data_IF_612929553382
#
_entry.id   IF_612929553382
#
_cell.length_a   1.000
_cell.length_b   1.000
_cell.length_c   1.000
_cell.angle_alpha   90.00
_cell.angle_beta   90.00
_cell.angle_gamma   90.00
#
_symmetry.space_group_name_H-M   'P 1'
#
loop_
_entity.id
_entity.type
_entity.pdbx_description
1 polymer ?
#
# COMPACT_ATOMS: atom_id res chain seq x y z
N UNK A 1 -0.16 -23.66 11.38
CA UNK A 1 0.50 -22.03 11.78
C UNK A 1 -0.42 -21.29 12.35
N UNK A 2 -0.37 -20.41 13.46
CA UNK A 2 -0.79 -19.90 14.43
C UNK A 2 -0.40 -18.10 13.29
N UNK A 3 -2.15 -18.04 12.53
CA UNK A 3 -2.60 -16.65 12.25
C UNK A 3 -1.46 -15.14 13.25
N UNK A 4 -0.75 -14.65 12.89
CA UNK A 4 0.12 -13.61 13.94
C UNK A 4 -1.37 -12.99 14.05
N UNK A 5 -1.91 -12.16 15.51
CA UNK A 5 -2.91 -11.49 15.42
C UNK A 5 -3.13 -10.00 14.69
N UNK A 6 -4.02 -9.86 14.06
CA UNK A 6 -4.75 -8.52 13.19
C UNK A 6 -4.67 -7.28 14.40
N UNK A 7 -3.78 -6.48 14.46
CA UNK A 7 -3.88 -4.87 15.17
C UNK A 7 -5.79 -4.34 14.98
N UNK A 8 -6.62 -4.24 15.67
CA UNK A 8 -7.72 -3.55 15.43
C UNK A 8 -8.18 -2.28 16.16
N UNK A 9 -7.48 -1.07 15.91
CA UNK A 9 -8.09 0.25 15.52
C UNK A 9 -9.33 0.37 15.76
N UNK A 10 -10.22 0.82 16.81
CA UNK A 10 -11.85 0.74 16.40
C UNK A 10 -12.01 1.99 16.51
N UNK A 11 -12.89 3.11 15.15
CA UNK A 11 -13.36 4.13 15.20
C UNK A 11 -14.53 4.42 15.84
N UNK A 12 -14.29 5.55 16.27
CA UNK A 12 -15.29 6.66 17.21
C UNK A 12 -16.43 6.80 16.07
N UNK A 13 -16.32 7.13 15.07
CA UNK A 13 -17.06 7.56 14.11
C UNK A 13 -16.51 6.33 12.47
N UNK A 14 -17.87 5.59 12.09
CA UNK A 14 -17.50 4.94 11.03
C UNK A 14 -17.01 5.49 9.89
N UNK A 15 -15.93 5.44 9.02
CA UNK A 15 -15.11 6.10 7.95
C UNK A 15 -14.37 6.93 8.42
N UNK A 16 -13.91 7.23 9.85
CA UNK A 16 -13.02 8.53 10.14
C UNK A 16 -11.60 8.39 9.69
N UNK A 17 -10.96 7.21 9.58
CA UNK A 17 -10.15 7.00 8.98
C UNK A 17 -9.59 7.51 7.43
N UNK A 18 -10.52 6.85 6.56
CA UNK A 18 -10.87 6.93 5.37
C UNK A 18 -11.20 8.60 4.80
N UNK A 19 -11.35 9.38 5.92
CA UNK A 19 -12.42 10.64 5.57
C UNK A 19 -10.57 11.89 6.29
N UNK A 20 -10.00 11.36 7.08
CA UNK A 20 -8.51 11.92 7.31
C UNK A 20 -7.92 11.45 6.37
N UNK A 21 -7.60 10.71 5.97
CA UNK A 21 -6.91 10.15 4.89
C UNK A 21 -6.98 10.75 3.90
N UNK A 22 -8.47 10.77 3.49
CA UNK A 22 -8.56 11.69 1.87
C UNK A 22 -8.50 13.18 2.04
N UNK A 23 -8.78 13.63 3.27
CA UNK A 23 -8.10 15.43 3.86
C UNK A 23 -7.12 15.48 3.45
N UNK A 24 -6.20 14.71 3.92
CA UNK A 24 -4.63 14.63 3.84
C UNK A 24 -3.84 14.45 2.31
N UNK A 25 -4.35 13.65 1.49
CA UNK A 25 -3.89 14.14 0.05
C UNK A 25 -3.03 14.64 -0.16
N UNK A 26 -3.71 15.72 -0.13
CA UNK A 26 -2.85 17.55 -0.11
C UNK A 26 -1.82 17.63 0.08
N UNK A 27 -1.27 17.40 1.47
CA UNK A 27 -0.60 17.50 1.91
C UNK A 27 0.90 16.29 1.95
N UNK A 28 0.34 15.14 1.27
CA UNK A 28 1.34 14.38 1.31
C UNK A 28 2.32 14.30 0.79
N UNK A 29 3.87 14.31 1.09
CA UNK A 29 4.62 14.60 0.47
C UNK A 29 5.64 12.99 0.19
N UNK A 30 7.08 12.89 -0.37
CA UNK A 30 7.77 11.52 -0.93
C UNK A 30 6.88 10.31 -1.29
N UNK A 31 7.45 9.30 -0.24
CA UNK A 31 6.72 8.02 -0.36
C UNK A 31 5.21 7.71 0.33
N UNK A 32 4.62 8.59 0.75
CA UNK A 32 3.62 8.68 1.31
C UNK A 32 3.15 7.76 2.64
N UNK A 33 2.12 7.68 3.38
CA UNK A 33 2.07 6.96 4.39
C UNK A 33 1.66 5.59 4.60
N UNK A 34 2.12 4.84 5.49
CA UNK A 34 1.44 3.37 5.13
C UNK A 34 0.33 3.32 4.49
N UNK A 35 0.30 1.51 3.89
CA UNK A 35 -1.39 1.46 3.47
C UNK A 35 -2.41 1.43 4.92
N UNK A 36 -3.76 1.86 4.36
CA UNK A 36 -4.76 1.76 5.41
C UNK A 36 -5.61 0.67 4.97
N UNK A 37 -6.18 0.06 6.04
CA UNK A 37 -7.03 -1.30 6.02
C UNK A 37 -7.72 -0.86 6.20
N UNK A 38 -9.18 -0.37 6.35
CA UNK A 38 -10.53 -0.20 6.86
C UNK A 38 -11.50 -1.40 6.67
N UNK A 39 -12.26 -2.33 7.58
CA UNK A 39 -13.26 -2.55 7.66
C UNK A 39 -14.29 -2.37 8.26
N UNK A 40 -15.34 -3.08 8.22
CA UNK A 40 -17.28 -2.74 9.01
C UNK A 40 -17.31 -4.20 9.43
N UNK A 41 -17.78 -4.16 10.46
CA UNK A 41 -17.84 -4.93 11.03
C UNK A 41 -19.34 -5.21 11.81
N UNK A 42 -19.82 -5.93 11.36
CA UNK A 42 -21.40 -6.46 12.30
C UNK A 42 -21.79 -7.05 13.23
N UNK A 43 -22.68 -6.72 14.63
CA UNK A 43 -22.49 -7.91 15.32
C UNK A 43 -23.31 -9.27 14.70
N UNK A 44 -22.99 -10.09 14.75
CA UNK A 44 -23.82 -11.36 14.48
C UNK A 44 -24.86 -11.63 15.05
N UNK A 45 -25.24 -11.21 16.60
CA UNK A 45 -26.43 -11.45 17.63
C UNK A 45 -27.31 -10.40 18.06
N UNK A 46 -26.87 -8.73 17.80
CA UNK A 46 -26.74 -7.44 18.72
C UNK A 46 -27.45 -7.15 17.62
N UNK A 47 -28.79 -6.51 17.42
CA UNK A 47 -28.85 -4.91 16.59
C UNK A 47 -28.11 -3.97 16.82
N UNK A 48 -27.05 -3.80 17.68
CA UNK A 48 -25.95 -2.84 17.32
C UNK A 48 -25.56 -2.23 16.24
N UNK A 49 -24.89 -0.90 16.12
CA UNK A 49 -24.63 0.21 14.97
C UNK A 49 -23.21 -1.33 14.57
N UNK A 50 -23.35 -0.98 13.11
CA UNK A 50 -22.20 -1.38 12.72
C UNK A 50 -20.51 -0.81 13.15
N UNK A 51 -19.46 -1.59 12.81
CA UNK A 51 -18.36 -1.04 13.86
C UNK A 51 -17.46 -1.16 12.96
N UNK A 52 -16.63 0.50 12.90
CA UNK A 52 -15.48 0.74 11.98
C UNK A 52 -14.28 0.30 12.59
N UNK A 53 -13.34 -0.55 12.24
CA UNK A 53 -11.86 -1.17 12.12
C UNK A 53 -11.02 -0.63 11.45
N UNK A 54 -9.75 -0.13 11.72
CA UNK A 54 -8.84 0.03 10.72
C UNK A 54 -7.39 -0.28 11.26
N UNK A 55 -6.69 -0.52 10.62
CA UNK A 55 -4.73 -0.87 10.74
C UNK A 55 -4.01 -0.27 10.01
N UNK A 56 -2.91 -0.29 10.30
CA UNK A 56 -1.40 0.24 9.10
C UNK A 56 -1.20 -1.22 8.36
N UNK A 57 -0.99 -0.64 7.30
CA UNK A 57 0.33 -2.19 6.22
C UNK A 57 1.21 -1.73 5.34
N UNK A 58 2.07 -2.84 5.76
CA UNK A 58 3.52 -1.96 4.16
C UNK A 58 3.90 -3.83 3.70
N UNK A 59 4.12 -3.40 2.61
CA UNK A 59 4.88 -4.76 2.18
C UNK A 59 4.01 -5.80 1.50
N UNK A 60 2.44 -5.23 1.02
CA UNK A 60 1.37 -6.53 0.88
C UNK A 60 1.53 -5.99 -0.84
N UNK A 61 1.31 -6.95 -1.15
CA UNK A 61 1.55 -6.98 -3.44
C UNK A 61 0.14 -5.89 -3.55
N UNK A 62 0.50 -4.71 -3.95
CA UNK A 62 -0.34 -3.77 -4.85
C UNK A 62 -0.26 -3.95 -6.20
N UNK A 63 0.53 -4.75 -6.73
CA UNK A 63 0.33 -4.86 -8.46
C UNK A 63 -0.66 -5.04 -9.39
N UNK A 64 -2.28 -5.28 -8.21
CA UNK A 64 -3.40 -5.15 -9.10
C UNK A 64 -4.38 -5.42 -7.73
N UNK A 65 -5.78 -5.04 -8.42
CA UNK A 65 -6.87 -5.18 -6.86
C UNK A 65 -6.99 -6.36 -6.70
N UNK A 66 -7.23 -7.51 -7.40
CA UNK A 66 -6.81 -9.19 -7.23
C UNK A 66 -6.02 -9.33 -5.85
N UNK A 67 -4.80 -8.70 -5.97
CA UNK A 67 -4.17 -9.13 -4.99
C UNK A 67 -4.59 -8.51 -3.61
N UNK A 68 -4.95 -7.04 -3.53
CA UNK A 68 -5.12 -6.66 -2.55
C UNK A 68 -6.86 -7.13 -2.08
N UNK A 69 -7.36 -7.30 -2.81
CA UNK A 69 -9.12 -7.88 -2.53
C UNK A 69 -8.80 -9.73 -2.02
N UNK A 70 -7.63 -10.25 -2.37
CA UNK A 70 -7.06 -11.32 -1.69
C UNK A 70 -6.37 -11.25 -0.50
N UNK A 71 -5.76 -10.03 0.06
CA UNK A 71 -5.38 -9.56 1.38
C UNK A 71 -6.62 -9.27 2.14
N UNK A 72 -7.59 -8.51 1.79
CA UNK A 72 -8.74 -7.90 2.69
C UNK A 72 -10.03 -9.52 3.27
N UNK A 73 -9.75 -10.65 1.84
CA UNK A 73 -10.15 -11.82 2.26
C UNK A 73 -9.69 -12.73 2.94
N UNK A 74 -8.34 -12.74 3.25
CA UNK A 74 -7.86 -13.26 4.80
C UNK A 74 -8.09 -12.71 6.24
N UNK A 75 -8.61 -11.37 6.12
CA UNK A 75 -9.33 -10.74 7.22
C UNK A 75 -10.51 -11.39 7.52
N UNK A 76 -11.46 -11.51 6.68
CA UNK A 76 -12.76 -11.88 7.06
C UNK A 76 -12.95 -13.09 7.69
N UNK A 77 -12.10 -14.00 7.86
CA UNK A 77 -12.33 -15.15 8.38
C UNK A 77 -11.11 -15.54 9.92
N UNK A 78 -11.47 -14.59 10.70
CA UNK A 78 -10.55 -14.69 12.23
C UNK A 78 -11.19 -16.07 13.03
N UNK A 79 -10.64 -17.09 13.08
CA UNK A 79 -11.81 -17.91 14.05
C UNK A 79 -11.40 -17.67 15.38
N UNK A 80 -10.81 -16.79 16.16
CA UNK A 80 -11.27 -16.21 17.74
C UNK A 80 -12.16 -15.54 17.77
N UNK A 81 -13.04 -14.71 17.04
CA UNK A 81 -13.77 -13.78 16.92
C UNK A 81 -15.09 -14.13 16.19
N UNK A 82 -15.69 -14.90 16.92
CA UNK A 82 -17.97 -15.16 16.23
C UNK A 82 -18.21 -13.68 16.26
N UNK A 83 -17.90 -13.03 17.16
CA UNK A 83 -18.94 -12.11 17.77
C UNK A 83 -19.52 -10.93 16.51
N UNK A 84 -18.60 -11.06 15.26
CA UNK A 84 -18.72 -9.66 14.81
C UNK A 84 -18.38 -10.47 13.18
N UNK A 85 -19.33 -10.29 11.85
CA UNK A 85 -19.13 -10.34 10.84
C UNK A 85 -18.80 -9.34 10.12
N UNK A 86 -17.42 -9.46 9.01
CA UNK A 86 -16.63 -8.48 8.48
C UNK A 86 -18.09 -8.35 7.39
N UNK A 87 -18.57 -6.82 7.18
CA UNK A 87 -19.10 -6.96 5.27
C UNK A 87 -18.48 -6.06 4.45
N UNK A 88 -17.59 -5.37 4.76
CA UNK A 88 -17.24 -4.88 3.80
C UNK A 88 -15.30 -4.33 4.29
N UNK A 89 -14.54 -4.23 3.26
CA UNK A 89 -13.27 -3.67 3.60
C UNK A 89 -12.73 -2.93 2.60
N UNK A 90 -12.10 -1.80 2.96
CA UNK A 90 -11.13 -1.07 2.14
C UNK A 90 -9.96 -1.02 2.49
N UNK A 91 -9.15 -1.20 1.04
CA UNK A 91 -7.40 -1.31 1.31
C UNK A 91 -7.20 0.58 0.59
N UNK A 92 -6.45 1.36 0.60
CA UNK A 92 -6.05 2.39 0.57
C UNK A 92 -4.43 2.20 0.07
N UNK A 93 -3.84 2.72 -0.75
CA UNK A 93 -2.29 2.63 -1.14
C UNK A 93 -1.86 3.80 -1.78
N UNK A 94 -1.24 4.60 -1.38
CA UNK A 94 -0.49 6.27 -2.04
C UNK A 94 0.77 5.73 -3.16
N UNK A 95 -0.37 6.63 -4.26
CA UNK A 95 0.80 6.09 -5.89
C UNK A 95 1.46 7.58 -5.52
N UNK A 96 2.81 7.42 -5.35
CA UNK A 96 3.43 9.10 -5.30
C UNK A 96 4.17 9.76 -6.29
N UNK A 97 3.74 8.65 -7.62
CA UNK A 97 4.31 9.13 -8.66
C UNK A 97 3.00 9.66 -9.16
N UNK A 98 1.96 9.81 -8.55
CA UNK A 98 0.74 10.07 -9.63
C UNK A 98 0.07 11.02 -8.57
N UNK A 99 0.73 10.76 -7.32
CA UNK A 99 -0.21 11.57 -6.42
C UNK A 99 -1.62 11.57 -6.07
N UNK A 100 -2.08 9.96 -6.57
CA UNK A 100 -3.37 9.53 -6.12
C UNK A 100 -3.30 8.26 -5.25
N UNK A 101 -4.63 8.27 -4.79
CA UNK A 101 -4.51 7.00 -3.52
C UNK A 101 -5.32 6.12 -4.11
N UNK A 102 -4.98 5.20 -4.42
CA UNK A 102 -5.70 3.42 -4.86
C UNK A 102 -6.50 3.17 -3.68
N UNK A 103 -7.65 2.64 -4.15
CA UNK A 103 -8.96 2.07 -3.11
C UNK A 103 -9.26 1.05 -4.02
N UNK A 104 -9.22 -0.15 -3.58
CA UNK A 104 -10.19 -1.62 -3.29
C UNK A 104 -11.17 -1.65 -2.45
N UNK A 105 -12.00 -1.32 -2.48
CA UNK A 105 -13.49 -1.54 -1.75
C UNK A 105 -13.92 -3.20 -1.76
N UNK A 106 -13.96 -3.86 -0.75
CA UNK A 106 -14.52 -5.46 -1.11
C UNK A 106 -15.86 -5.16 -0.63
N UNK A 107 -17.03 -5.88 -1.04
CA UNK A 107 -18.31 -6.06 0.15
C UNK A 107 -18.58 -6.96 -0.47
N UNK A 108 -19.23 -8.11 0.41
CA UNK A 108 -19.21 -9.15 1.45
C UNK A 108 -20.84 -9.68 1.73
N UNK A 109 -20.64 -10.70 0.87
CA UNK A 109 -20.37 -11.42 0.07
C UNK A 109 -20.37 -10.64 -1.82
N UNK A 110 -19.12 -10.57 -2.51
CA UNK A 110 -19.28 -11.17 -4.06
C UNK A 110 -19.07 -9.35 -4.78
N UNK A 111 -18.58 -8.15 -4.09
CA UNK A 111 -18.57 -6.90 -4.97
C UNK A 111 -16.86 -6.54 -5.00
N UNK A 112 -16.15 -6.29 -5.83
CA UNK A 112 -14.61 -5.98 -5.60
C UNK A 112 -14.75 -4.30 -6.68
N UNK A 113 -14.87 -3.42 -5.83
CA UNK A 113 -14.62 -2.04 -6.69
C UNK A 113 -12.81 -1.82 -6.33
N UNK A 114 -12.49 -1.37 -7.95
CA UNK A 114 -10.88 -0.38 -7.54
C UNK A 114 -11.09 0.64 -8.35
N UNK A 115 -10.78 1.84 -7.17
CA UNK A 115 -10.52 3.11 -8.17
C UNK A 115 -9.39 3.91 -7.42
N UNK A 116 -9.75 5.04 -7.60
CA UNK A 116 -8.04 6.07 -7.25
C UNK A 116 -9.08 7.62 -7.02
N UNK A 117 -8.58 7.70 -5.67
CA UNK A 117 -8.84 9.18 -5.10
C UNK A 117 -7.78 10.00 -5.68
N UNK A 118 -8.06 11.48 -6.34
CA UNK A 118 -6.75 12.19 -6.63
C UNK A 118 -6.94 13.30 -5.17
N UNK A 119 -5.80 14.39 -5.59
CA UNK A 119 -6.06 15.75 -4.11
C UNK A 119 -6.88 16.65 -3.66
N UNK A 120 -8.14 16.15 -5.06
CA UNK A 120 -9.21 16.75 -4.83
C UNK A 120 -10.47 16.10 -4.22
N UNK A 121 -9.86 14.75 -3.70
CA UNK A 121 -10.93 13.73 -3.73
C UNK A 121 -12.62 13.28 -4.80
N UNK A 122 -11.55 13.55 -5.83
CA UNK A 122 -12.55 13.09 -7.13
C UNK A 122 -12.11 11.75 -7.40
N UNK A 123 -12.78 10.82 -7.79
CA UNK A 123 -12.79 9.08 -7.86
C UNK A 123 -12.62 9.19 -9.75
N UNK A 124 -11.70 8.66 -9.91
CA UNK A 124 -10.67 8.30 -11.17
C UNK A 124 -10.29 6.98 -11.14
N UNK A 125 -10.71 6.11 -12.71
CA UNK A 125 -10.60 5.36 -12.70
C UNK A 125 -9.12 4.38 -12.74
N UNK A 126 -9.14 3.45 -12.09
CA UNK A 126 -7.46 2.69 -11.66
C UNK A 126 -7.36 2.28 -13.26
N UNK A 127 -6.32 2.48 -13.76
CA UNK A 127 -5.37 2.13 -14.96
C UNK A 127 -4.45 1.18 -14.62
N UNK A 128 -3.68 -0.06 -15.36
CA UNK A 128 -2.73 -0.88 -15.31
C UNK A 128 -1.49 -0.13 -15.01
N UNK A 129 -1.06 0.93 -15.99
CA UNK A 129 -0.28 1.91 -15.54
C UNK A 129 0.01 2.49 -14.03
N UNK A 130 -1.61 2.97 -13.72
CA UNK A 130 -1.18 3.30 -12.21
C UNK A 130 -1.03 2.44 -11.44
N UNK A 131 -1.54 1.20 -11.41
CA UNK A 131 -1.07 -0.14 -10.60
C UNK A 131 0.28 -0.17 -10.68
N UNK A 132 0.66 -0.31 -11.89
CA UNK A 132 2.27 -0.71 -11.97
C UNK A 132 2.91 0.25 -11.21
N UNK A 133 2.66 1.66 -11.09
CA UNK A 133 3.28 3.01 -10.07
C UNK A 133 3.36 2.73 -8.63
N UNK A 134 1.62 1.96 -8.22
CA UNK A 134 1.44 1.86 -6.92
C UNK A 134 2.32 1.00 -6.35
N UNK A 135 2.38 -0.40 -6.86
CA UNK A 135 3.49 -1.46 -6.64
C UNK A 135 4.47 -0.98 -6.05
N UNK A 136 5.50 -0.16 -7.31
CA UNK A 136 6.80 0.23 -7.17
C UNK A 136 6.63 0.95 -5.78
N UNK A 137 5.65 2.22 -5.53
CA UNK A 137 5.24 2.86 -4.53
C UNK A 137 5.46 1.92 -3.08
N UNK A 138 4.70 0.72 -2.87
CA UNK A 138 4.50 -0.11 -1.86
C UNK A 138 5.75 -0.91 -1.52
N UNK A 139 6.09 -1.25 -2.78
CA UNK A 139 7.69 -2.36 -1.82
C UNK A 139 8.53 -0.96 -1.73
N UNK A 140 8.56 0.18 -2.31
CA UNK A 140 9.64 1.59 -1.79
C UNK A 140 9.27 1.72 0.07
N UNK A 141 7.89 1.73 -0.09
CA UNK A 141 7.30 2.19 1.10
C UNK A 141 7.83 1.12 2.47
N UNK A 142 7.13 -0.23 2.00
CA UNK A 142 7.52 -1.07 3.15
C UNK A 142 9.39 -1.18 3.40
N UNK A 143 10.38 -1.07 2.22
CA UNK A 143 11.64 -0.62 2.53
C UNK A 143 11.90 0.61 3.73
N UNK A 144 11.39 1.54 3.11
CA UNK A 144 11.98 2.68 4.03
C UNK A 144 11.01 2.53 5.32
N UNK A 145 10.02 1.95 5.85
CA UNK A 145 9.28 1.92 6.88
C UNK A 145 10.23 0.81 7.75
N UNK A 146 11.16 -0.01 6.82
CA UNK A 146 11.23 -1.47 7.45
C UNK A 146 12.74 -0.57 8.46
N UNK A 147 12.57 -1.26 9.69
CA UNK A 147 13.40 -1.20 11.08
C UNK A 147 14.95 -1.43 10.34
N UNK A 148 15.82 -0.29 9.78
CA UNK A 148 17.33 -0.68 9.69
C UNK A 148 18.33 -1.42 11.03
N UNK A 149 17.65 -1.54 12.19
CA UNK A 149 18.46 -2.12 13.00
C UNK A 149 19.17 -1.42 13.72
N UNK A 150 19.40 -0.08 13.49
CA UNK A 150 19.76 0.90 14.13
C UNK A 150 19.50 1.11 15.64
N UNK A 151 18.30 0.96 15.65
CA UNK A 151 17.48 1.34 17.02
C UNK A 151 17.05 2.80 17.24
N UNK A 152 17.18 3.30 16.20
CA UNK A 152 17.43 4.87 16.46
C UNK A 152 16.19 4.97 15.40
N UNK A 153 15.71 5.29 14.46
CA UNK A 153 14.54 5.53 13.40
C UNK A 153 13.86 3.94 13.20
N UNK A 154 12.75 3.70 14.48
CA UNK A 154 11.61 2.93 14.12
C UNK A 154 10.87 4.06 13.88
N UNK A 155 10.19 4.10 12.96
CA UNK A 155 8.48 5.20 12.66
C UNK A 155 8.04 4.66 13.09
N UNK A 156 7.54 4.78 14.67
CA UNK A 156 6.13 3.75 15.38
C UNK A 156 4.97 4.23 15.04
N UNK A 157 4.40 3.20 13.99
CA UNK A 157 3.12 3.48 13.53
C UNK A 157 2.28 2.36 14.40
N UNK A 158 1.23 3.02 15.30
CA UNK A 158 0.43 2.70 16.08
C UNK A 158 -0.34 1.41 14.74
N UNK A 159 -0.23 -0.25 15.56
CA UNK A 159 -1.58 -0.95 14.40
C UNK A 159 -0.89 -1.19 13.49
N UNK A 160 0.62 -1.13 13.24
CA UNK A 160 0.58 -1.62 11.78
C UNK A 160 1.31 -2.91 11.67
N UNK A 161 0.97 -3.42 10.14
CA UNK A 161 1.55 -4.82 9.91
C UNK A 161 2.66 -4.99 9.04
N UNK A 162 3.56 -5.36 9.15
CA UNK A 162 4.85 -5.05 8.52
C UNK A 162 4.97 -6.40 7.42
N UNK A 163 5.06 -6.24 6.10
CA UNK A 163 5.17 -7.65 5.27
C UNK A 163 6.66 -7.31 5.06
N UNK A 164 7.20 -8.54 4.69
CA UNK A 164 8.48 -8.18 3.05
C UNK A 164 7.65 -8.83 2.31
N UNK A 165 7.79 -7.66 1.57
CA UNK A 165 7.41 -7.24 -0.31
C UNK A 165 8.34 -8.31 -1.10
N UNK A 166 9.51 -8.80 -0.87
CA UNK A 166 10.12 -9.19 -1.73
C UNK A 166 10.32 -10.86 -1.14
N UNK A 167 10.03 -11.62 -1.17
CA UNK A 167 9.65 -13.13 -0.59
C UNK A 167 10.56 -14.18 -1.70
N UNK A 168 10.69 -13.91 -2.97
CA UNK A 168 11.13 -15.06 -3.73
C UNK A 168 12.07 -13.90 -4.92
N UNK A 169 12.35 -14.89 -6.08
CA UNK A 169 13.57 -14.26 -6.86
C UNK A 169 12.31 -13.57 -7.86
N UNK A 170 11.05 -14.31 -8.32
CA UNK A 170 10.30 -14.49 -9.24
C UNK A 170 9.77 -12.68 -8.76
N UNK A 171 9.39 -12.37 -7.54
CA UNK A 171 9.02 -10.99 -6.85
C UNK A 171 10.20 -10.28 -6.87
N UNK A 172 11.18 -10.29 -6.67
CA UNK A 172 12.37 -9.87 -7.49
C UNK A 172 12.41 -8.59 -8.54
N UNK A 173 12.72 -9.84 -9.64
CA UNK A 173 12.37 -9.48 -10.85
C UNK A 173 11.70 -8.96 -10.97
N UNK A 174 10.11 -8.90 -10.57
CA UNK A 174 9.01 -8.32 -11.08
C UNK A 174 9.14 -6.67 -10.66
N UNK A 175 9.92 -6.90 -9.01
CA UNK A 175 10.23 -5.61 -8.86
C UNK A 175 10.99 -4.68 -9.46
N UNK A 176 12.45 -5.19 -10.11
CA UNK A 176 13.40 -4.50 -11.26
C UNK A 176 12.92 -4.46 -12.39
N UNK A 177 12.15 -4.76 -12.73
CA UNK A 177 11.68 -4.81 -14.25
C UNK A 177 10.53 -3.46 -14.03
N UNK A 178 9.91 -3.19 -13.17
CA UNK A 178 8.66 -2.37 -12.57
C UNK A 178 9.96 -0.69 -12.49
N UNK A 179 11.02 -0.76 -11.60
CA UNK A 179 11.50 -0.13 -11.51
C UNK A 179 11.98 0.54 -12.74
N UNK A 180 12.81 -0.75 -13.67
CA UNK A 180 13.27 -0.32 -15.11
C UNK A 180 12.19 0.44 -15.89
N UNK A 181 11.26 -0.07 -15.90
CA UNK A 181 9.84 0.71 -16.90
C UNK A 181 9.72 2.08 -16.33
N UNK A 182 9.55 2.18 -15.03
CA UNK A 182 9.36 3.71 -14.31
C UNK A 182 10.70 4.51 -14.61
N UNK A 183 11.98 4.31 -14.53
CA UNK A 183 12.75 4.95 -14.36
C UNK A 183 12.90 5.79 -15.49
N UNK A 184 12.96 5.15 -16.66
CA UNK A 184 13.09 5.47 -18.20
C UNK A 184 11.98 6.49 -18.08
N UNK A 185 10.52 6.40 -18.07
CA UNK A 185 9.34 6.85 -18.40
C UNK A 185 9.58 8.43 -17.77
N UNK A 186 10.33 8.32 -16.24
CA UNK A 186 10.87 9.41 -15.39
C UNK A 186 11.82 10.25 -16.24
N UNK A 187 12.66 9.51 -17.08
CA UNK A 187 13.72 10.27 -17.53
C UNK A 187 13.46 10.82 -18.76
N UNK A 188 12.54 9.98 -19.93
CA UNK A 188 12.48 10.96 -21.19
C UNK A 188 11.50 12.43 -20.72
N UNK A 189 10.63 12.40 -20.10
CA UNK A 189 10.02 13.79 -19.62
C UNK A 189 10.60 14.81 -19.26
N UNK A 190 12.03 14.69 -18.47
CA UNK A 190 12.72 15.48 -18.17
C UNK A 190 13.34 16.10 -19.21
N UNK A 191 13.54 15.48 -20.67
CA UNK A 191 14.07 16.69 -21.40
C UNK A 191 13.18 17.48 -22.26
N UNK A 192 12.01 17.99 -21.90
CA UNK A 192 10.50 18.83 -22.24
C UNK A 192 9.95 19.62 -21.30
N UNK A 193 10.05 19.55 -19.89
CA UNK A 193 9.97 20.47 -19.12
C UNK A 193 9.97 20.53 -17.89
N UNK A 194 10.44 21.50 -17.31
CA UNK A 194 11.28 22.21 -15.94
C UNK A 194 9.91 22.38 -14.81
N UNK A 195 9.50 21.49 -14.29
CA UNK A 195 8.02 21.55 -13.02
C UNK A 195 8.93 20.77 -11.81
N UNK A 196 8.58 21.15 -11.15
CA UNK A 196 8.90 20.55 -9.52
C UNK A 196 8.61 19.03 -9.15
N UNK A 197 7.72 18.76 -9.76
CA UNK A 197 6.86 17.54 -9.57
C UNK A 197 7.73 16.69 -10.08
N UNK A 198 8.04 16.63 -11.52
CA UNK A 198 9.27 15.78 -12.30
C UNK A 198 9.93 15.20 -11.56
N UNK A 199 10.86 16.84 -11.48
CA UNK A 199 12.01 15.93 -10.21
C UNK A 199 12.08 15.72 -9.29
N UNK A 200 10.66 15.57 -8.69
CA UNK A 200 10.84 14.92 -7.44
C UNK A 200 9.69 13.30 -7.55
N UNK A 201 9.53 13.05 -8.89
CA UNK A 201 9.53 11.85 -9.61
C UNK A 201 10.50 11.03 -9.97
N UNK A 202 11.36 11.99 -10.20
CA UNK A 202 13.16 11.37 -10.85
C UNK A 202 13.82 11.03 -9.69
N UNK A 203 13.40 11.94 -8.55
CA UNK A 203 14.57 11.59 -7.28
C UNK A 203 14.06 10.29 -6.75
N UNK A 204 12.91 10.08 -6.59
CA UNK A 204 12.17 8.62 -6.46
C UNK A 204 12.33 7.59 -7.06
N UNK A 205 12.68 7.53 -8.15
CA UNK A 205 13.13 6.64 -8.64
C UNK A 205 15.12 6.29 -9.42
N UNK A 206 15.45 7.85 -8.72
CA UNK A 206 16.74 7.31 -8.28
C UNK A 206 17.18 6.59 -7.32
N UNK A 207 16.34 7.23 -6.02
CA UNK A 207 16.58 6.65 -4.86
C UNK A 207 15.96 5.13 -4.79
N UNK A 208 15.23 5.21 -5.59
CA UNK A 208 14.74 3.30 -6.27
C UNK A 208 15.71 2.69 -6.96
N UNK A 209 16.51 3.38 -7.72
CA UNK A 209 17.70 3.12 -8.32
C UNK A 209 18.99 2.58 -7.70
N UNK A 210 19.26 3.57 -6.91
CA UNK A 210 19.80 3.65 -6.05
C UNK A 210 19.94 2.47 -4.73
N UNK A 211 18.90 2.24 -4.31
CA UNK A 211 18.36 1.61 -3.73
C UNK A 211 18.39 -0.13 -4.19
N UNK A 212 18.33 -0.20 -5.49
CA UNK A 212 18.74 -1.73 -6.23
C UNK A 212 19.78 -1.71 -6.50
N UNK A 213 20.64 -0.84 -6.69
CA UNK A 213 21.94 -0.79 -6.75
C UNK A 213 22.61 -1.19 -5.60
N UNK A 214 22.11 -0.87 -4.36
CA UNK A 214 22.59 -1.16 -3.09
C UNK A 214 21.76 -2.44 -2.52
N UNK A 215 21.05 -3.11 -2.73
CA UNK A 215 20.20 -3.92 -2.67
C UNK A 215 21.10 -5.42 -3.36
N UNK A 216 21.57 -4.72 -4.69
CA UNK A 216 22.63 -5.64 -5.40
C UNK A 216 23.87 -5.82 -4.69
N UNK A 217 24.58 -5.27 -4.19
CA UNK A 217 25.78 -5.04 -3.48
C UNK A 217 25.46 -5.70 -2.10
N UNK A 218 24.29 -5.71 -1.53
CA UNK A 218 23.67 -6.72 -0.07
C UNK A 218 23.56 -8.15 -0.55
N UNK A 219 23.06 -8.25 -1.39
CA UNK A 219 22.49 -9.83 -1.78
C UNK A 219 23.44 -10.30 -3.13
N UNK A 220 24.43 -10.41 -3.13
CA UNK A 220 25.45 -10.58 -4.46
C UNK A 220 25.05 -12.14 -4.99
N UNK A 221 24.45 -12.82 -4.15
CA UNK A 221 24.31 -14.13 -4.54
C UNK A 221 22.18 -14.55 -5.12
N UNK A 222 21.70 -13.38 -4.95
CA UNK A 222 20.33 -13.64 -5.44
C UNK A 222 20.10 -13.29 -6.94
N UNK A 223 21.43 -12.10 -7.55
CA UNK A 223 21.82 -11.35 -8.55
C UNK A 223 22.70 -11.68 -9.83
N UNK A 224 22.95 -13.54 -9.67
CA UNK A 224 23.57 -14.13 -10.51
C UNK A 224 22.64 -15.50 -10.52
N UNK A 225 22.82 -15.49 -11.87
CA UNK A 225 22.01 -17.00 -12.01
C UNK A 225 20.22 -16.79 -12.24
N UNK A 226 19.62 -16.44 -13.38
CA UNK A 226 20.07 -17.18 -14.43
C UNK A 226 19.06 -15.90 -15.64
#
# INVERSE_FOLDING_TARGET
MVAPAVPELVEERTHESTDIRTESLQTLRELGPPDLVHLIKHPVKATSKEVGVYHHVTGIDASSSASLAAYINTLTYTPYDKSYKITSGLYCCYNAFSRLDMRVQVTIPGSVKSYCIDERGDERAATDDLWLETYLCGVLRAYSFADDGSGDTIKRIVGVRRFNPITSTEAEHKFLEAAERLFFKGMRTQRQDKTNTERKKANMAMQAGNLVRNLRSRFPTSFRTT
#
